data_IF_854882734310
#
_entry.id   IF_854882734310
#
_cell.length_a   1.000
_cell.length_b   1.000
_cell.length_c   1.000
_cell.angle_alpha   90.00
_cell.angle_beta   90.00
_cell.angle_gamma   90.00
#
_symmetry.space_group_name_H-M   'P 1'
#
loop_
_entity.id
_entity.type
_entity.pdbx_description
1 polymer ?
#
# COMPACT_ATOMS: atom_id res chain seq x y z
N UNK A 1 -3.46 14.77 -25.06
CA UNK A 1 -4.00 13.32 -24.70
C UNK A 1 -2.77 13.12 -24.07
N UNK A 2 -3.19 12.91 -22.05
CA UNK A 2 -3.91 13.71 -21.27
C UNK A 2 -3.29 13.63 -19.94
N UNK A 3 -2.98 14.67 -19.28
CA UNK A 3 -2.79 14.08 -17.85
C UNK A 3 -2.83 13.53 -17.35
N UNK A 4 -4.34 12.88 -17.49
CA UNK A 4 -4.49 11.63 -17.13
C UNK A 4 -3.54 10.28 -17.11
N UNK A 5 -3.34 9.89 -18.56
CA UNK A 5 -2.28 8.72 -18.52
C UNK A 5 -1.18 8.86 -17.54
N UNK A 6 -0.50 9.99 -17.52
CA UNK A 6 0.98 10.12 -16.89
C UNK A 6 0.15 9.79 -15.28
N UNK A 7 -0.70 10.75 -14.81
CA UNK A 7 -1.25 10.66 -13.61
C UNK A 7 -1.75 9.07 -13.63
N UNK A 8 -2.46 8.14 -14.29
CA UNK A 8 -2.61 6.47 -14.08
C UNK A 8 -1.05 5.88 -13.97
N UNK A 9 -0.25 6.03 -14.68
CA UNK A 9 0.90 5.73 -14.63
C UNK A 9 1.66 5.67 -13.26
N UNK A 10 1.37 7.01 -12.87
CA UNK A 10 2.41 7.18 -11.44
C UNK A 10 1.75 6.34 -10.27
N UNK A 11 -0.01 6.52 -10.55
CA UNK A 11 -0.69 5.86 -9.30
C UNK A 11 -0.47 4.27 -9.18
N UNK A 12 -0.32 3.88 -10.40
CA UNK A 12 0.16 2.11 -10.70
C UNK A 12 1.73 2.07 -10.16
N UNK A 13 2.39 3.02 -10.15
CA UNK A 13 3.35 2.74 -9.77
C UNK A 13 3.72 2.52 -8.22
N UNK A 14 2.74 4.05 -7.54
CA UNK A 14 3.00 3.67 -6.25
C UNK A 14 2.31 2.86 -5.45
N UNK A 15 1.39 1.79 -6.39
CA UNK A 15 0.30 1.23 -5.74
C UNK A 15 1.28 -0.17 -5.66
N UNK A 16 2.37 -0.36 -6.69
CA UNK A 16 2.96 -1.45 -6.89
C UNK A 16 4.17 -1.63 -5.54
N UNK A 17 4.22 -0.06 -5.63
CA UNK A 17 5.55 0.27 -4.03
C UNK A 17 4.93 -0.08 -3.12
N UNK A 18 3.52 0.75 -2.82
CA UNK A 18 3.14 -0.18 -1.18
C UNK A 18 3.21 -1.35 -1.18
N UNK A 19 1.98 -1.87 -1.99
CA UNK A 19 2.08 -3.37 -2.26
C UNK A 19 3.04 -4.20 -1.63
N UNK A 20 4.46 -3.85 -2.31
CA UNK A 20 5.36 -4.92 -2.36
C UNK A 20 6.19 -4.60 -1.08
N UNK A 21 5.57 -3.31 -0.02
CA UNK A 21 6.35 -2.51 0.76
C UNK A 21 5.32 -3.54 2.13
N UNK A 22 4.10 -3.49 1.73
CA UNK A 22 3.14 -4.43 2.49
C UNK A 22 3.42 -5.66 2.76
N UNK A 23 3.65 -6.17 1.97
CA UNK A 23 4.21 -7.74 1.54
C UNK A 23 5.42 -8.44 2.31
N UNK A 24 6.20 -7.18 2.13
CA UNK A 24 7.76 -7.56 2.69
C UNK A 24 7.38 -7.22 3.92
N UNK A 25 6.52 -6.01 4.76
CA UNK A 25 6.47 -6.31 5.98
C UNK A 25 5.74 -6.97 6.85
N UNK A 26 4.63 -8.04 6.50
CA UNK A 26 4.10 -9.12 6.88
C UNK A 26 4.59 -10.54 6.69
N UNK A 27 6.00 -10.35 5.56
CA UNK A 27 7.16 -11.13 5.72
C UNK A 27 7.80 -11.19 6.74
N UNK A 28 8.10 -10.41 6.91
CA UNK A 28 8.97 -9.90 7.63
C UNK A 28 8.39 -10.13 9.54
N UNK A 29 7.26 -9.71 9.93
CA UNK A 29 6.47 -9.88 10.51
C UNK A 29 6.20 -11.35 10.99
N UNK A 30 5.73 -12.23 9.83
CA UNK A 30 5.58 -13.52 9.70
C UNK A 30 7.23 -14.52 10.91
N UNK A 31 8.27 -13.92 10.14
CA UNK A 31 9.59 -14.21 10.34
C UNK A 31 9.96 -14.19 11.49
N UNK A 32 9.28 -12.53 12.50
CA UNK A 32 10.00 -12.43 13.85
C UNK A 32 9.94 -12.88 14.56
N UNK A 33 8.51 -13.81 14.60
CA UNK A 33 7.28 -14.54 15.41
C UNK A 33 8.12 -14.74 17.11
N UNK A 34 8.91 -13.46 17.78
CA UNK A 34 9.28 -13.28 18.97
C UNK A 34 9.22 -11.33 19.17
N UNK A 35 8.34 -11.27 19.93
CA UNK A 35 7.79 -10.63 21.71
C UNK A 35 8.30 -9.20 22.18
N UNK A 36 7.21 -8.67 21.11
CA UNK A 36 7.19 -7.18 22.18
C UNK A 36 5.96 -6.68 21.56
N UNK A 37 4.92 -6.85 22.32
CA UNK A 37 3.43 -6.26 22.71
C UNK A 37 3.56 -4.39 22.09
N UNK A 38 4.83 -3.90 22.15
CA UNK A 38 5.03 -3.18 21.29
C UNK A 38 5.15 -2.66 19.97
N UNK A 39 5.92 -3.63 19.31
CA UNK A 39 6.22 -3.84 17.94
C UNK A 39 5.44 -4.14 16.88
N UNK A 40 4.33 -5.23 17.98
CA UNK A 40 3.32 -5.64 17.29
C UNK A 40 2.27 -4.88 17.28
N UNK A 41 1.78 -3.79 17.98
CA UNK A 41 1.09 -2.62 17.50
C UNK A 41 1.44 -1.30 16.45
N UNK A 42 2.55 -1.43 16.58
CA UNK A 42 3.34 -0.60 15.41
C UNK A 42 3.42 -1.49 14.63
N UNK A 43 3.87 -2.14 13.95
CA UNK A 43 3.02 -3.04 12.90
C UNK A 43 1.88 -3.03 12.56
N UNK A 44 0.96 -3.67 13.29
CA UNK A 44 0.05 -3.62 13.01
C UNK A 44 -0.88 -2.04 12.13
N UNK A 45 -0.19 -1.29 12.95
CA UNK A 45 -0.41 0.10 13.00
C UNK A 45 -0.15 0.55 11.26
N UNK A 46 0.96 0.61 10.58
CA UNK A 46 1.59 0.06 9.91
C UNK A 46 1.12 -0.48 8.46
N UNK A 47 0.62 -1.55 8.79
CA UNK A 47 0.16 -2.59 7.43
C UNK A 47 -1.27 -1.90 7.45
N UNK A 48 -2.36 -1.43 8.77
CA UNK A 48 -3.47 -0.63 8.34
C UNK A 48 -3.60 0.85 7.49
N UNK A 49 -2.00 1.50 7.63
CA UNK A 49 -2.11 2.89 6.92
C UNK A 49 -1.53 2.56 5.95
N UNK A 50 -0.56 1.13 5.32
CA UNK A 50 -0.57 0.97 4.24
C UNK A 50 -1.94 0.24 3.19
N UNK A 51 -2.59 -0.37 3.89
CA UNK A 51 -4.19 -0.58 3.52
C UNK A 51 -4.83 0.09 3.12
N UNK A 52 -4.70 1.34 3.95
CA UNK A 52 -5.70 2.64 3.43
C UNK A 52 -5.45 2.86 2.50
N UNK A 53 -4.11 3.36 2.23
CA UNK A 53 -3.66 4.10 0.94
C UNK A 53 -3.48 3.51 -0.21
N UNK A 54 -3.51 2.02 0.15
CA UNK A 54 -3.33 1.27 -1.45
C UNK A 54 -5.19 1.43 -1.90
N UNK A 55 -5.98 0.97 -1.02
CA UNK A 55 -7.27 1.50 -1.23
C UNK A 55 -7.93 2.58 -1.65
N UNK A 56 -6.85 4.09 -1.30
CA UNK A 56 -7.51 5.31 -1.83
C UNK A 56 -6.54 4.90 -3.17
N UNK A 57 -5.60 4.81 -3.75
CA UNK A 57 -4.57 4.71 -4.76
C UNK A 57 -5.79 3.65 -5.78
N UNK A 58 -6.52 2.68 -5.31
CA UNK A 58 -6.71 1.78 -6.07
C UNK A 58 -8.49 2.96 -6.69
N UNK A 59 -9.16 3.16 -5.99
CA UNK A 59 -10.64 3.87 -5.91
C UNK A 59 -10.09 5.23 -6.67
N UNK A 60 -8.86 5.84 -6.93
CA UNK A 60 -8.23 7.11 -7.25
C UNK A 60 -8.32 6.53 -9.19
N UNK A 61 -7.32 5.58 -9.05
CA UNK A 61 -7.38 4.34 -10.89
C UNK A 61 -8.70 4.10 -11.14
N UNK A 62 -9.45 3.54 -10.24
CA UNK A 62 -11.10 3.54 -10.51
C UNK A 62 -11.45 4.68 -11.28
N UNK A 63 -11.72 5.82 -10.31
CA UNK A 63 -12.21 6.76 -10.81
C UNK A 63 -11.59 7.26 -12.41
N UNK A 64 -10.28 7.43 -12.36
CA UNK A 64 -9.60 7.93 -13.37
C UNK A 64 -9.64 7.10 -14.68
N UNK A 65 -10.11 5.76 -14.66
CA UNK A 65 -10.44 4.44 -15.76
C UNK A 65 -12.34 4.88 -16.65
N UNK A 66 -13.05 5.78 -15.07
CA UNK A 66 -14.04 5.72 -15.55
C UNK A 66 -14.67 7.34 -16.18
N UNK A 67 -13.81 8.02 -16.05
CA UNK A 67 -13.59 9.00 -17.28
C UNK A 67 -12.65 9.03 -18.48
#
# INVERSE_FOLDING_TARGET
MSENKNKLQRLQKELKKYQTKLTQMQKDWAKSKVGSRYGDKYLETQIKVYDSMIQQIQQEILNLKQK
#
